data_IF_952413136118
#
_entry.id   IF_952413136118
#
_cell.length_a   1.000
_cell.length_b   1.000
_cell.length_c   1.000
_cell.angle_alpha   90.00
_cell.angle_beta   90.00
_cell.angle_gamma   90.00
#
_symmetry.space_group_name_H-M   'P 1'
#
loop_
_entity.id
_entity.type
_entity.pdbx_description
1 polymer ?
#
# COMPACT_ATOMS: atom_id res chain seq x y z
N UNK A 1 -76.33 13.22 48.07
CA UNK A 1 -75.50 14.18 48.02
C UNK A 1 -74.01 13.95 48.23
N UNK A 2 -72.72 14.81 47.13
CA UNK A 2 -71.69 14.77 47.43
C UNK A 2 -70.79 13.80 47.18
N UNK A 3 -70.69 13.38 46.37
CA UNK A 3 -68.97 12.79 46.29
C UNK A 3 -68.02 13.69 46.51
N UNK A 4 -66.58 13.09 47.41
CA UNK A 4 -65.45 14.07 47.35
C UNK A 4 -64.64 12.68 47.27
N UNK A 5 -63.23 13.08 45.88
CA UNK A 5 -62.35 11.86 45.36
C UNK A 5 -61.16 12.31 46.20
N UNK A 6 -60.05 11.84 46.90
CA UNK A 6 -58.72 12.10 46.79
C UNK A 6 -58.11 10.82 47.18
N UNK A 7 -56.79 10.66 46.99
CA UNK A 7 -56.37 10.54 45.54
C UNK A 7 -54.74 9.65 45.62
N UNK A 8 -54.16 9.47 45.07
CA UNK A 8 -52.82 8.21 44.74
C UNK A 8 -51.67 9.29 45.31
N UNK A 9 -51.26 9.01 46.82
CA UNK A 9 -49.91 9.05 46.96
C UNK A 9 -49.41 8.82 48.49
N UNK A 10 -48.91 7.57 48.64
CA UNK A 10 -48.22 7.70 49.87
C UNK A 10 -49.23 7.30 51.07
N UNK A 11 -49.12 5.84 51.38
CA UNK A 11 -48.65 5.14 51.91
C UNK A 11 -47.89 3.92 51.76
N UNK A 12 -46.93 3.48 51.95
CA UNK A 12 -45.90 1.71 52.21
C UNK A 12 -46.34 1.77 53.46
N UNK A 13 -46.71 -0.04 52.92
CA UNK A 13 -45.94 -0.50 54.29
C UNK A 13 -45.50 -2.17 53.48
N UNK A 14 -44.61 -2.87 53.35
CA UNK A 14 -43.19 -3.53 53.22
C UNK A 14 -43.75 -5.24 53.15
N UNK A 15 -43.29 -6.07 52.89
CA UNK A 15 -42.99 -6.92 53.02
C UNK A 15 -44.10 -8.46 52.80
N UNK A 16 -44.18 -9.42 51.71
CA UNK A 16 -42.64 -10.29 51.54
C UNK A 16 -43.42 -11.07 50.26
N UNK A 17 -42.36 -10.87 49.21
CA UNK A 17 -41.63 -12.55 48.80
C UNK A 17 -42.15 -13.95 48.86
N UNK A 18 -42.34 -14.23 47.35
CA UNK A 18 -41.67 -15.27 46.92
C UNK A 18 -41.53 -14.80 45.69
N UNK A 19 -40.57 -15.10 44.78
CA UNK A 19 -40.14 -15.90 44.29
C UNK A 19 -40.17 -16.90 43.09
N UNK A 20 -40.04 -16.28 41.79
CA UNK A 20 -40.11 -16.51 40.95
C UNK A 20 -39.14 -16.11 40.02
N UNK A 21 -37.95 -16.33 39.46
CA UNK A 21 -36.54 -15.88 38.88
C UNK A 21 -37.13 -16.41 37.39
N UNK A 22 -37.95 -15.45 36.66
CA UNK A 22 -37.93 -15.09 34.94
C UNK A 22 -36.87 -14.75 34.46
N UNK A 23 -36.07 -15.81 34.16
CA UNK A 23 -34.84 -15.54 33.51
C UNK A 23 -34.99 -15.57 32.03
N UNK A 24 -34.87 -13.69 31.86
CA UNK A 24 -34.85 -12.81 31.17
C UNK A 24 -33.29 -13.83 30.35
N UNK A 25 -33.37 -14.41 29.54
CA UNK A 25 -32.82 -15.02 27.93
C UNK A 25 -32.44 -13.41 27.36
N UNK A 26 -31.77 -12.60 28.06
CA UNK A 26 -31.21 -11.46 26.84
C UNK A 26 -30.17 -12.55 25.92
N UNK A 27 -30.95 -12.56 24.52
CA UNK A 27 -30.28 -12.54 23.28
C UNK A 27 -29.52 -11.57 23.42
N UNK A 28 -27.84 -11.97 24.22
CA UNK A 28 -26.53 -11.59 23.68
C UNK A 28 -26.08 -12.27 21.93
N UNK A 29 -27.18 -11.59 21.09
CA UNK A 29 -26.66 -11.54 20.01
C UNK A 29 -25.33 -10.72 19.78
N UNK A 30 -24.23 -11.26 20.59
CA UNK A 30 -23.16 -10.72 20.44
C UNK A 30 -22.80 -10.00 18.90
N UNK A 31 -22.63 -9.11 18.88
CA UNK A 31 -22.40 -8.45 17.38
C UNK A 31 -20.86 -8.66 17.27
N UNK A 32 -20.83 -9.12 16.36
CA UNK A 32 -19.75 -9.35 15.56
C UNK A 32 -18.55 -8.45 15.79
N UNK A 33 -17.35 -8.65 16.00
CA UNK A 33 -16.46 -8.49 16.58
C UNK A 33 -15.89 -7.91 15.31
N UNK A 34 -16.32 -7.13 13.95
CA UNK A 34 -15.39 -6.68 13.38
C UNK A 34 -14.41 -6.12 13.13
N UNK A 35 -13.14 -7.02 12.77
CA UNK A 35 -12.03 -6.02 13.01
C UNK A 35 -11.16 -5.80 11.19
N UNK A 36 -10.86 -4.40 10.64
CA UNK A 36 -9.71 -5.00 9.58
C UNK A 36 -8.91 -5.75 9.87
N UNK A 37 -8.22 -6.70 9.23
CA UNK A 37 -6.95 -7.54 9.15
C UNK A 37 -6.36 -7.77 8.23
N UNK A 38 -5.03 -7.62 8.16
CA UNK A 38 -3.98 -7.39 7.34
C UNK A 38 -3.31 -8.79 7.32
N UNK A 39 -3.24 -9.37 5.74
CA UNK A 39 -2.07 -10.49 5.68
C UNK A 39 -1.22 -10.37 4.67
N UNK A 40 -0.16 -11.28 4.60
CA UNK A 40 0.87 -11.14 3.68
C UNK A 40 0.65 -12.36 2.59
N UNK A 41 0.76 -12.11 1.68
CA UNK A 41 0.53 -12.66 0.46
C UNK A 41 2.17 -12.89 -0.57
N UNK A 42 2.74 -14.10 -0.73
CA UNK A 42 4.05 -14.03 -1.06
C UNK A 42 3.99 -14.87 -2.04
N UNK A 43 4.61 -14.86 -3.37
CA UNK A 43 4.40 -16.03 -4.24
C UNK A 43 5.72 -15.59 -4.86
N UNK A 44 6.44 -16.64 -5.69
CA UNK A 44 7.66 -16.40 -6.55
C UNK A 44 6.89 -15.98 -7.96
N UNK A 45 5.31 -15.80 -8.59
CA UNK A 45 4.89 -15.38 -9.13
C UNK A 45 3.76 -13.97 -8.90
N UNK A 46 4.61 -12.71 -9.45
CA UNK A 46 3.96 -11.76 -8.57
C UNK A 46 2.43 -11.77 -9.11
N UNK A 47 1.62 -12.35 -10.41
CA UNK A 47 0.69 -12.03 -10.73
C UNK A 47 -0.57 -12.86 -9.83
N UNK A 48 0.67 -13.94 -8.85
CA UNK A 48 -0.30 -15.09 -8.33
C UNK A 48 -0.62 -14.39 -7.19
N UNK A 49 0.54 -13.70 -6.58
CA UNK A 49 0.60 -13.30 -5.17
C UNK A 49 -0.25 -12.05 -5.15
N UNK A 50 -0.71 -11.48 -6.53
CA UNK A 50 -1.14 -9.93 -6.42
C UNK A 50 -2.76 -10.27 -6.52
N UNK A 51 -3.16 -12.00 -7.15
CA UNK A 51 -4.49 -12.29 -7.58
C UNK A 51 -4.97 -12.99 -5.86
N UNK A 52 -4.18 -13.50 -5.54
CA UNK A 52 -4.46 -14.46 -4.60
C UNK A 52 -5.08 -12.83 -2.62
N UNK A 53 -3.94 -11.85 -2.94
CA UNK A 53 -4.03 -10.76 -2.25
C UNK A 53 -5.05 -9.99 -2.63
N UNK A 54 -5.81 -9.87 -3.61
CA UNK A 54 -7.27 -8.96 -4.36
C UNK A 54 -8.44 -10.24 -3.80
N UNK A 55 -8.10 -11.41 -3.65
CA UNK A 55 -9.51 -12.48 -3.79
C UNK A 55 -9.25 -11.90 -2.13
N UNK A 56 -8.27 -12.14 -1.08
CA UNK A 56 -8.72 -11.75 0.32
C UNK A 56 -9.28 -10.64 0.67
N UNK A 57 -8.64 -9.63 -0.19
CA UNK A 57 -9.50 -8.17 0.58
C UNK A 57 -10.66 -7.92 0.08
N UNK A 58 -11.35 -8.77 -1.02
CA UNK A 58 -12.65 -8.43 -1.58
C UNK A 58 -13.07 -7.06 -1.79
N UNK A 59 -14.53 -7.02 -1.76
CA UNK A 59 -15.18 -5.83 -2.03
C UNK A 59 -14.74 -4.47 -1.25
N UNK A 60 -14.89 -5.08 0.02
CA UNK A 60 -14.69 -3.64 1.41
C UNK A 60 -13.16 -3.86 1.71
N UNK A 61 -12.25 -4.57 1.01
CA UNK A 61 -10.73 -4.30 1.44
C UNK A 61 -10.35 -3.66 0.39
N UNK A 62 -8.62 -3.74 0.74
CA UNK A 62 -7.74 -3.03 -0.07
C UNK A 62 -6.77 -3.88 -0.16
N UNK A 63 -5.92 -4.35 -1.22
CA UNK A 63 -4.51 -4.15 -1.47
C UNK A 63 -3.66 -2.97 -0.79
N UNK A 64 -2.64 -2.86 -0.43
CA UNK A 64 -1.64 -2.20 0.76
C UNK A 64 -1.00 -1.30 -0.45
N UNK A 65 -1.00 0.11 -1.20
CA UNK A 65 0.21 1.05 -1.40
C UNK A 65 1.09 1.45 -0.95
N UNK A 66 2.01 1.82 -1.53
CA UNK A 66 3.02 2.34 -1.22
C UNK A 66 3.15 3.56 0.20
N UNK A 67 2.02 4.12 0.37
CA UNK A 67 1.66 4.99 1.07
C UNK A 67 1.14 4.21 2.73
N UNK A 68 0.66 3.41 2.41
CA UNK A 68 -0.39 2.77 3.58
C UNK A 68 1.19 2.07 3.89
N UNK A 69 1.83 1.02 3.21
CA UNK A 69 2.78 0.31 3.90
C UNK A 69 3.85 1.52 4.87
N UNK A 70 4.00 2.49 4.01
CA UNK A 70 4.69 3.61 4.66
C UNK A 70 4.07 3.96 6.47
N UNK A 71 3.15 4.32 6.17
CA UNK A 71 1.52 4.22 7.36
C UNK A 71 2.04 2.95 8.61
N UNK A 72 1.83 1.99 7.70
CA UNK A 72 2.33 1.22 8.87
C UNK A 72 3.34 0.99 9.36
N UNK A 73 4.37 1.20 8.90
CA UNK A 73 5.95 1.31 8.98
C UNK A 73 6.02 2.61 10.37
N UNK A 74 5.53 3.46 10.20
CA UNK A 74 5.59 4.20 11.04
C UNK A 74 4.69 4.34 12.37
N UNK A 75 3.75 3.68 12.15
CA UNK A 75 3.18 3.51 13.60
C UNK A 75 3.46 2.03 14.31
N UNK A 76 4.08 0.78 13.49
CA UNK A 76 4.18 -0.79 13.64
C UNK A 76 5.51 -0.51 14.87
N UNK A 77 5.55 -1.37 15.65
CA UNK A 77 6.82 -1.86 16.50
C UNK A 77 7.67 -2.00 15.70
N UNK A 78 9.32 -2.54 16.34
CA UNK A 78 10.28 -2.91 15.45
C UNK A 78 10.09 -3.88 15.16
N UNK A 79 9.60 -4.78 15.76
CA UNK A 79 9.78 -6.70 15.69
C UNK A 79 8.73 -6.88 14.92
N UNK A 80 7.73 -6.01 14.46
CA UNK A 80 6.82 -6.70 13.66
C UNK A 80 7.39 -6.81 12.48
N UNK A 81 6.54 -7.63 11.69
CA UNK A 81 6.99 -8.17 10.58
C UNK A 81 6.78 -7.13 9.12
N UNK A 82 6.06 -6.48 9.17
CA UNK A 82 6.29 -5.26 8.01
C UNK A 82 7.41 -4.23 7.99
N UNK A 83 8.66 -4.53 9.32
CA UNK A 83 9.84 -3.76 9.33
C UNK A 83 10.76 -5.28 8.87
N UNK A 84 10.37 -6.33 8.77
CA UNK A 84 11.70 -7.16 8.48
C UNK A 84 11.75 -7.85 7.86
N UNK A 85 10.86 -7.48 6.52
CA UNK A 85 10.45 -8.30 4.89
C UNK A 85 10.37 -6.82 4.45
N UNK A 86 10.84 -7.30 3.04
CA UNK A 86 10.11 -6.51 1.87
C UNK A 86 9.15 -6.55 1.30
N UNK A 87 8.55 -5.92 0.58
CA UNK A 87 6.70 -5.55 -0.05
C UNK A 87 7.29 -4.84 -1.27
N UNK A 88 5.99 -5.89 -2.60
CA UNK A 88 6.01 -5.18 -3.50
C UNK A 88 4.28 -4.03 -3.23
N UNK A 89 4.43 -2.99 -3.21
CA UNK A 89 3.12 -1.56 -3.35
C UNK A 89 2.26 -1.96 -4.59
N UNK A 90 1.11 -1.77 -4.18
CA UNK A 90 -0.24 -1.48 -4.80
C UNK A 90 -0.26 -0.46 -5.74
N UNK A 91 0.77 -0.17 -6.06
CA UNK A 91 1.41 0.86 -6.68
C UNK A 91 2.03 1.12 -7.67
N UNK A 92 2.06 2.08 -8.88
CA UNK A 92 2.82 1.99 -9.86
C UNK A 92 3.07 3.45 -10.31
N UNK A 93 4.10 3.67 -10.75
CA UNK A 93 5.08 4.99 -11.43
C UNK A 93 4.93 4.64 -12.85
N UNK A 94 4.21 5.29 -13.74
CA UNK A 94 4.38 5.29 -15.38
C UNK A 94 4.98 6.69 -15.93
N UNK A 95 6.01 6.84 -16.58
CA UNK A 95 6.66 7.63 -16.95
C UNK A 95 6.08 7.60 -18.47
N UNK A 96 5.55 8.74 -18.55
CA UNK A 96 4.68 9.24 -19.84
C UNK A 96 4.89 10.38 -20.74
N UNK A 97 4.69 10.55 -21.73
CA UNK A 97 4.33 11.73 -22.28
C UNK A 97 3.33 13.02 -22.71
N UNK A 98 3.04 13.76 -22.23
CA UNK A 98 1.32 14.54 -22.24
C UNK A 98 1.68 14.43 -23.21
N UNK A 99 0.13 15.49 -23.83
CA UNK A 99 -0.48 15.75 -25.33
C UNK A 99 0.24 16.69 -25.95
N UNK A 100 1.06 17.86 -24.92
CA UNK A 100 1.78 18.80 -25.01
C UNK A 100 3.18 18.62 -25.42
N UNK A 101 3.41 17.26 -25.22
CA UNK A 101 4.98 16.83 -24.71
C UNK A 101 5.68 16.48 -24.12
N UNK A 102 5.12 17.47 -22.59
CA UNK A 102 6.03 17.19 -21.48
C UNK A 102 5.87 15.88 -21.24
N UNK A 103 7.97 15.48 -20.72
CA UNK A 103 7.65 14.37 -19.90
C UNK A 103 7.54 14.22 -18.77
N UNK A 104 6.70 13.10 -17.90
CA UNK A 104 6.22 13.11 -16.41
C UNK A 104 5.78 12.03 -15.96
N UNK A 105 6.18 11.74 -14.64
CA UNK A 105 5.77 10.30 -13.92
C UNK A 105 4.25 10.04 -13.33
N UNK A 106 3.40 9.37 -13.64
CA UNK A 106 2.06 9.50 -12.93
C UNK A 106 2.34 8.68 -11.75
N UNK A 107 2.43 8.85 -10.94
CA UNK A 107 2.26 7.90 -9.32
C UNK A 107 0.89 7.35 -9.28
N UNK A 108 0.71 6.52 -9.51
CA UNK A 108 -0.68 5.87 -9.17
C UNK A 108 -0.86 5.03 -7.71
N UNK A 109 -1.50 5.41 -6.70
CA UNK A 109 -1.83 4.56 -5.70
C UNK A 109 -3.01 3.86 -5.65
N UNK A 110 -3.69 2.60 -5.07
CA UNK A 110 -4.31 2.01 -4.91
C UNK A 110 -4.85 1.07 -6.44
N UNK A 111 -3.71 0.56 -6.84
CA UNK A 111 -4.00 0.27 -8.13
C UNK A 111 -4.31 0.88 -9.88
N UNK A 112 -3.35 0.75 -10.15
CA UNK A 112 -3.16 1.90 -11.74
C UNK A 112 -4.03 0.64 -13.02
N UNK A 113 -2.87 1.02 -13.89
CA UNK A 113 -2.81 0.12 -15.53
C UNK A 113 -2.84 -1.50 -14.66
N UNK A 114 -1.78 -1.85 -13.90
CA UNK A 114 -1.07 -3.18 -13.69
C UNK A 114 -2.30 -3.13 -12.68
N UNK A 115 -3.12 -2.93 -12.03
CA UNK A 115 -4.14 -3.48 -10.56
C UNK A 115 -4.98 -4.81 -11.06
N UNK A 116 -4.83 -5.34 -12.43
CA UNK A 116 -5.50 -6.94 -12.65
C UNK A 116 -4.64 -7.59 -12.74
N UNK A 117 -4.24 -9.09 -12.18
CA UNK A 117 -3.08 -9.76 -12.14
C UNK A 117 -3.21 -10.14 -14.19
N UNK A 118 -4.63 -9.88 -15.21
CA UNK A 118 -3.87 -10.63 -15.96
C UNK A 118 -3.12 -9.76 -17.26
N UNK A 119 -3.51 -8.22 -16.51
CA UNK A 119 -2.57 -7.24 -17.37
C UNK A 119 -1.15 -7.77 -16.90
N UNK A 120 -0.74 -7.74 -15.82
CA UNK A 120 0.87 -8.10 -15.33
C UNK A 120 0.95 -9.61 -16.09
N UNK A 121 0.15 -10.57 -16.26
CA UNK A 121 0.21 -12.06 -16.96
C UNK A 121 0.50 -11.56 -18.72
N UNK A 122 0.10 -10.72 -19.17
CA UNK A 122 0.17 -10.72 -20.50
C UNK A 122 1.77 -9.90 -21.16
N UNK A 123 1.78 -8.80 -19.78
CA UNK A 123 3.55 -8.50 -20.25
C UNK A 123 4.46 -9.34 -19.72
N UNK A 124 4.05 -10.74 -18.90
CA UNK A 124 5.16 -12.26 -18.72
C UNK A 124 5.43 -12.52 -19.80
N UNK A 125 3.85 -12.78 -20.59
CA UNK A 125 4.03 -13.91 -21.59
C UNK A 125 3.74 -13.32 -22.86
N UNK A 126 4.10 -11.76 -22.97
CA UNK A 126 4.31 -11.39 -24.56
C UNK A 126 5.71 -11.29 -24.76
N UNK A 127 5.80 -11.67 -26.33
CA UNK A 127 6.83 -11.69 -27.25
C UNK A 127 7.95 -10.52 -27.15
N UNK A 128 8.80 -10.74 -27.23
CA UNK A 128 10.15 -9.67 -26.99
C UNK A 128 10.45 -9.43 -27.95
N UNK A 129 9.77 -9.34 -29.04
CA UNK A 129 9.46 -8.61 -30.41
C UNK A 129 9.20 -7.17 -29.62
N UNK A 130 10.26 -6.16 -30.77
CA UNK A 130 10.09 -4.86 -29.81
C UNK A 130 8.81 -4.22 -30.49
N UNK A 131 7.83 -4.48 -31.71
CA UNK A 131 6.52 -4.35 -32.00
C UNK A 131 5.69 -5.02 -31.57
N UNK A 132 5.77 -5.71 -30.48
CA UNK A 132 4.78 -6.16 -29.36
C UNK A 132 4.49 -4.93 -28.31
N UNK A 133 2.83 -4.38 -28.27
CA UNK A 133 2.80 -3.42 -27.93
C UNK A 133 2.35 -3.83 -26.18
N UNK A 134 2.43 -4.89 -25.88
CA UNK A 134 3.10 -5.84 -24.44
C UNK A 134 3.87 -6.29 -24.60
N UNK A 135 4.51 -6.31 -22.68
CA UNK A 135 5.56 -6.79 -22.51
C UNK A 135 6.40 -5.86 -21.76
N UNK A 136 7.33 -6.21 -21.65
CA UNK A 136 8.64 -5.95 -20.75
C UNK A 136 9.74 -5.11 -21.89
N UNK A 137 10.15 -3.96 -21.25
CA UNK A 137 10.91 -3.09 -22.21
C UNK A 137 12.56 -3.51 -22.17
N UNK A 138 12.99 -2.97 -22.97
CA UNK A 138 14.97 -3.48 -22.94
C UNK A 138 15.19 -2.69 -21.70
N UNK A 139 14.35 -1.90 -20.46
CA UNK A 139 14.68 -1.03 -19.69
C UNK A 139 14.11 -2.10 -18.35
N UNK A 140 13.70 -2.83 -18.49
CA UNK A 140 13.10 -4.20 -17.47
C UNK A 140 11.14 -3.46 -16.60
N UNK A 141 10.74 -2.26 -17.38
CA UNK A 141 9.96 -1.96 -16.78
C UNK A 141 8.50 -2.59 -17.72
N UNK A 142 7.36 -2.70 -17.67
CA UNK A 142 6.33 -3.16 -18.17
C UNK A 142 6.06 -2.06 -19.68
N UNK A 143 5.84 -2.35 -20.73
CA UNK A 143 5.13 -1.62 -21.88
C UNK A 143 3.75 -1.14 -21.64
N UNK A 144 3.73 0.00 -21.43
CA UNK A 144 2.23 0.74 -21.52
C UNK A 144 1.89 0.92 -22.97
N UNK A 145 0.35 1.49 -23.98
CA UNK A 145 -0.16 1.83 -24.54
C UNK A 145 -0.06 3.23 -24.70
N UNK A 146 0.13 4.05 -26.11
CA UNK A 146 -0.12 5.33 -25.73
C UNK A 146 -1.25 5.91 -25.00
N UNK A 147 -2.45 4.81 -25.32
CA UNK A 147 -4.09 5.11 -24.85
C UNK A 147 -3.59 5.00 -22.88
N UNK A 148 -2.60 3.60 -22.88
CA UNK A 148 -2.87 3.34 -21.10
C UNK A 148 -2.45 4.94 -20.65
N UNK A 149 -1.17 4.90 -21.02
CA UNK A 149 -0.98 6.44 -21.13
C UNK A 149 -1.85 7.75 -20.59
N UNK A 150 -2.17 8.15 -21.53
CA UNK A 150 -3.38 9.51 -21.73
C UNK A 150 -4.44 8.70 -20.85
N UNK A 151 -5.18 7.91 -20.80
CA UNK A 151 -6.29 7.37 -19.70
C UNK A 151 -5.49 7.48 -17.99
N UNK A 152 -4.00 7.30 -18.27
CA UNK A 152 -3.49 6.97 -16.50
C UNK A 152 -3.45 8.90 -16.31
N UNK A 153 -3.20 9.41 -17.43
CA UNK A 153 -3.02 11.24 -17.02
C UNK A 153 -4.30 12.14 -16.40
N UNK A 154 -5.52 11.44 -16.94
CA UNK A 154 -6.62 11.56 -16.91
C UNK A 154 -7.29 11.03 -15.63
N UNK A 155 -6.79 10.38 -14.82
CA UNK A 155 -7.21 9.28 -14.16
C UNK A 155 -7.94 7.78 -14.66
N UNK A 156 -8.10 7.48 -15.91
CA UNK A 156 -8.99 6.59 -16.19
C UNK A 156 -8.09 5.38 -16.14
N UNK A 157 -9.06 4.52 -15.24
CA UNK A 157 -8.62 2.90 -15.09
C UNK A 157 -8.81 1.92 -16.22
N UNK A 158 -8.10 1.42 -16.40
CA UNK A 158 -8.61 -0.19 -16.86
C UNK A 158 -9.28 -1.00 -16.75
N UNK A 159 -10.26 -0.84 -15.21
CA UNK A 159 -11.16 -1.12 -14.57
C UNK A 159 -12.49 -0.73 -15.28
N UNK A 160 -12.45 0.63 -15.92
CA UNK A 160 -13.58 1.37 -16.19
C UNK A 160 -13.51 2.19 -14.93
N UNK A 161 -13.07 2.78 -13.83
CA UNK A 161 -12.97 3.13 -12.91
C UNK A 161 -12.26 4.94 -13.13
N UNK A 162 -12.77 5.94 -12.45
CA UNK A 162 -11.45 6.78 -12.54
C UNK A 162 -11.20 7.77 -11.15
N UNK A 163 -9.98 7.81 -10.98
CA UNK A 163 -9.56 8.46 -9.68
C UNK A 163 -9.49 10.02 -10.00
N UNK A 164 -9.09 10.46 -8.59
CA UNK A 164 -8.59 11.82 -8.85
C UNK A 164 -7.02 11.92 -8.94
N UNK A 165 -6.43 12.71 -9.97
CA UNK A 165 -5.37 13.26 -10.05
C UNK A 165 -5.23 14.60 -9.38
N UNK A 166 -3.71 14.53 -8.60
CA UNK A 166 -3.03 15.84 -8.42
C UNK A 166 -2.47 15.76 -9.12
N UNK A 167 -1.79 17.27 -8.88
CA UNK A 167 -0.38 18.03 -9.67
C UNK A 167 0.44 17.93 -8.31
N UNK A 168 1.78 17.75 -8.66
CA UNK A 168 3.03 17.09 -7.51
C UNK A 168 2.59 18.61 -6.41
N UNK A 169 2.57 20.00 -7.14
CA UNK A 169 2.89 21.07 -6.62
C UNK A 169 1.10 21.25 -5.36
N UNK A 170 0.32 20.87 -5.83
CA UNK A 170 -0.92 20.72 -5.05
C UNK A 170 -0.72 19.74 -4.30
N UNK A 171 -0.35 18.40 -4.54
CA UNK A 171 -0.07 17.51 -3.54
C UNK A 171 0.95 17.96 -2.50
N UNK A 172 2.10 18.19 -3.08
CA UNK A 172 2.94 18.82 -2.13
C UNK A 172 2.60 19.85 -0.49
N UNK A 173 1.60 20.43 -1.19
CA UNK A 173 0.63 21.54 -0.14
C UNK A 173 0.06 20.99 0.69
N UNK A 174 -0.05 19.78 0.56
CA UNK A 174 -1.38 18.64 1.48
C UNK A 174 -2.76 18.61 0.87
N UNK A 175 -3.47 17.62 0.84
CA UNK A 175 -4.66 17.45 0.35
C UNK A 175 -4.99 16.83 1.35
N UNK A 176 -6.43 17.43 1.75
CA UNK A 176 -7.27 16.21 3.28
C UNK A 176 -8.12 15.40 1.96
N UNK A 177 -8.21 14.39 3.29
CA UNK A 177 -8.65 13.24 2.94
C UNK A 177 -8.88 12.47 1.74
N UNK A 178 -7.41 12.43 1.77
CA UNK A 178 -6.61 11.37 0.10
C UNK A 178 -7.59 10.09 0.17
N UNK A 179 -8.70 9.51 -0.78
CA UNK A 179 -9.03 8.31 -1.33
C UNK A 179 -8.21 7.45 -0.96
N UNK A 180 -8.44 6.37 -1.23
CA UNK A 180 -7.61 5.07 -1.22
C UNK A 180 -6.77 4.99 -2.46
N UNK A 181 -7.19 5.16 -3.41
CA UNK A 181 -6.86 5.03 -4.82
C UNK A 181 -6.90 6.83 -5.17
N UNK A 182 -5.47 7.40 -5.91
CA UNK A 182 -5.50 8.34 -6.40
C UNK A 182 -3.85 8.54 -7.44
N UNK A 183 -3.87 9.76 -7.84
CA UNK A 183 -2.50 9.83 -8.78
C UNK A 183 -1.93 10.84 -8.32
N UNK A 184 -0.48 10.97 -9.05
CA UNK A 184 -0.01 12.47 -8.43
C UNK A 184 0.70 12.61 -10.05
N UNK A 185 0.38 13.29 -10.65
CA UNK A 185 1.66 13.66 -12.00
C UNK A 185 2.67 14.50 -10.90
N UNK A 186 3.98 14.17 -11.31
CA UNK A 186 5.45 14.51 -10.87
C UNK A 186 5.70 14.99 -12.37
N UNK A 187 6.72 16.17 -12.23
CA UNK A 187 7.62 16.52 -13.63
C UNK A 187 8.97 15.91 -13.52
N UNK A 188 9.08 14.97 -14.83
CA UNK A 188 10.57 14.26 -14.87
C UNK A 188 11.80 14.52 -14.77
N UNK A 189 11.56 15.75 -15.06
CA UNK A 189 13.07 16.41 -14.60
C UNK A 189 13.41 16.94 -13.49
N UNK A 190 12.03 17.46 -12.23
CA UNK A 190 12.11 17.35 -11.31
C UNK A 190 12.61 16.16 -10.58
N UNK A 191 11.73 15.09 -11.13
CA UNK A 191 11.95 13.65 -10.27
C UNK A 191 13.79 12.99 -10.66
N UNK A 192 13.90 13.45 -11.80
CA UNK A 192 15.59 12.82 -12.20
C UNK A 192 16.56 13.76 -11.25
N UNK A 193 16.31 14.29 -11.31
CA UNK A 193 17.19 15.54 -10.03
C UNK A 193 17.37 15.00 -8.71
N UNK A 194 16.34 14.22 -7.96
CA UNK A 194 16.21 13.40 -7.04
C UNK A 194 17.95 12.67 -6.90
N UNK A 195 18.56 12.59 -6.15
CA UNK A 195 19.98 11.18 -5.69
C UNK A 195 19.47 9.85 -5.71
N UNK A 196 19.60 9.26 -6.83
CA UNK A 196 19.81 7.78 -6.94
C UNK A 196 20.66 7.17 -5.65
N UNK A 197 20.07 6.42 -4.70
CA UNK A 197 21.18 6.09 -3.99
C UNK A 197 20.86 5.89 -2.49
N UNK A 198 21.96 6.08 -1.59
CA UNK A 198 21.86 6.79 -0.40
C UNK A 198 21.88 8.21 0.14
N UNK A 199 20.69 9.07 0.51
CA UNK A 199 21.31 10.28 1.12
C UNK A 199 20.51 10.70 2.34
N UNK A 200 20.85 11.75 2.63
CA UNK A 200 20.41 12.49 4.29
C UNK A 200 19.11 12.22 4.26
N UNK A 201 18.44 11.87 5.40
CA UNK A 201 17.03 12.05 5.67
C UNK A 201 16.50 13.74 5.42
N UNK A 202 17.44 15.07 5.93
CA UNK A 202 16.94 15.81 5.66
C UNK A 202 16.90 16.63 4.43
N UNK A 203 17.36 15.98 3.31
CA UNK A 203 16.90 15.71 1.70
C UNK A 203 15.82 15.30 1.84
N UNK A 204 15.94 13.94 2.12
CA UNK A 204 14.69 12.91 1.71
C UNK A 204 13.38 13.72 1.78
N UNK A 205 13.36 14.17 3.44
CA UNK A 205 12.05 15.19 3.79
C UNK A 205 11.37 15.74 3.09
N UNK A 206 12.36 16.09 1.80
CA UNK A 206 11.86 17.05 0.74
C UNK A 206 12.03 16.74 -0.41
N UNK A 207 12.48 15.60 -0.84
CA UNK A 207 12.31 15.02 -2.11
C UNK A 207 10.92 14.60 -2.80
N UNK A 208 11.10 15.16 -4.29
CA UNK A 208 9.99 14.48 -4.82
C UNK A 208 9.23 13.44 -5.08
N UNK A 209 10.28 12.27 -5.30
CA UNK A 209 9.57 10.91 -5.28
C UNK A 209 9.46 10.46 -3.83
N UNK A 210 10.09 10.87 -3.25
CA UNK A 210 9.70 10.50 -1.68
C UNK A 210 8.56 10.90 -1.36
N UNK A 211 8.01 12.20 -1.60
CA UNK A 211 7.05 12.50 -1.01
C UNK A 211 5.55 12.15 -1.66
N UNK A 212 5.78 11.33 -3.03
CA UNK A 212 4.41 11.36 -3.56
C UNK A 212 4.45 9.61 -3.53
N UNK A 213 5.56 8.75 -3.02
CA UNK A 213 5.51 7.91 -2.71
C UNK A 213 4.82 7.54 -1.02
N UNK A 214 5.61 8.52 -0.17
CA UNK A 214 4.76 8.59 1.19
C UNK A 214 3.35 8.54 1.18
N UNK A 215 2.45 9.12 -0.33
CA UNK A 215 1.50 9.88 0.50
C UNK A 215 1.29 11.74 0.58
N UNK A 216 2.30 11.91 0.86
CA UNK A 216 2.59 13.46 1.41
C UNK A 216 3.26 13.63 1.94
N UNK A 217 4.26 15.06 2.27
CA UNK A 217 5.23 15.29 3.22
C UNK A 217 5.08 14.96 4.86
N UNK A 218 3.90 15.18 5.58
CA UNK A 218 3.72 14.89 6.72
C UNK A 218 3.74 12.95 6.93
N UNK A 219 3.33 12.26 6.13
CA UNK A 219 3.68 10.87 5.82
C UNK A 219 5.13 10.26 5.65
N UNK A 220 5.66 11.17 5.32
CA UNK A 220 6.98 10.69 4.71
C UNK A 220 7.66 11.17 5.80
N UNK A 221 7.76 12.41 6.91
CA UNK A 221 8.46 13.07 7.72
C UNK A 221 8.31 11.71 8.84
N UNK A 222 6.93 11.32 9.64
CA UNK A 222 7.07 10.16 10.42
C UNK A 222 7.46 8.71 9.90
N UNK A 223 7.86 8.84 8.68
CA UNK A 223 7.90 7.21 8.61
C UNK A 223 9.82 6.93 8.45
N UNK A 224 10.44 8.70 7.60
CA UNK A 224 11.46 8.93 8.25
C UNK A 224 12.23 9.01 9.60
N UNK A 225 11.64 9.83 10.39
CA UNK A 225 11.64 9.80 11.64
C UNK A 225 11.81 8.59 12.09
N UNK A 226 10.83 7.41 12.31
CA UNK A 226 10.66 6.50 12.45
C UNK A 226 12.03 5.29 12.37
N UNK A 227 12.46 5.10 10.59
CA UNK A 227 13.54 4.07 9.90
C UNK A 227 14.80 4.89 10.91
N UNK A 228 15.42 5.98 10.59
CA UNK A 228 16.20 6.93 11.53
C UNK A 228 16.44 5.98 12.90
N UNK A 229 15.38 5.74 13.30
CA UNK A 229 15.41 5.75 14.99
C UNK A 229 15.77 4.11 15.33
N UNK A 230 15.13 3.28 13.97
CA UNK A 230 15.24 1.58 13.91
C UNK A 230 16.78 1.19 13.73
N UNK A 231 17.67 2.34 12.89
CA UNK A 231 18.61 2.01 12.42
C UNK A 231 20.11 2.53 13.13
N UNK A 232 19.97 3.78 14.00
CA UNK A 232 20.72 4.54 14.12
C UNK A 232 21.51 5.32 13.33
N UNK A 233 21.28 5.26 11.77
CA UNK A 233 21.75 5.66 10.62
C UNK A 233 21.79 7.52 10.43
N UNK A 234 22.17 8.04 9.65
CA UNK A 234 22.29 9.21 8.80
C UNK A 234 21.39 9.35 7.67
N UNK A 235 21.70 8.08 6.54
CA UNK A 235 21.38 7.97 5.11
C UNK A 235 20.41 6.81 4.90
N UNK A 236 19.21 7.02 3.93
CA UNK A 236 18.66 6.05 3.61
C UNK A 236 18.74 6.25 2.15
N UNK A 237 18.36 4.74 1.91
CA UNK A 237 18.49 4.90 0.30
C UNK A 237 17.28 5.22 -0.75
N UNK A 238 17.29 5.60 -1.77
CA UNK A 238 16.01 5.80 -2.43
C UNK A 238 16.71 5.39 -3.86
N UNK A 239 16.28 4.87 -4.78
CA UNK A 239 16.22 3.73 -6.11
C UNK A 239 14.92 4.65 -6.55
N UNK A 240 15.24 5.02 -8.07
CA UNK A 240 14.60 5.24 -9.32
C UNK A 240 15.50 4.85 -10.80
N UNK A 241 14.62 4.65 -11.42
CA UNK A 241 15.42 4.74 -12.78
C UNK A 241 15.57 6.05 -13.79
N UNK A 242 15.33 6.88 -13.50
CA UNK A 242 15.09 8.01 -14.25
C UNK A 242 16.11 8.62 -14.95
N UNK A 243 17.49 8.36 -14.59
CA UNK A 243 19.23 8.64 -15.50
C UNK A 243 19.69 7.92 -16.29
N UNK A 244 18.90 6.41 -16.44
CA UNK A 244 19.07 5.20 -16.87
C UNK A 244 18.07 4.79 -18.50
N UNK A 245 16.94 5.74 -18.20
CA UNK A 245 16.03 5.00 -19.00
C UNK A 245 15.55 5.72 -20.49
N UNK A 246 14.77 5.47 -20.72
CA UNK A 246 14.41 6.42 -22.24
C UNK A 246 13.18 6.85 -21.92
N UNK A 247 12.81 8.15 -21.36
CA UNK A 247 11.64 8.84 -21.01
C UNK A 247 10.63 9.18 -22.23
N UNK A 248 11.20 8.53 -23.21
CA UNK A 248 10.09 8.80 -24.82
C UNK A 248 9.11 7.38 -24.89
N UNK A 249 9.84 6.08 -24.24
CA UNK A 249 9.09 4.90 -24.19
C UNK A 249 8.28 4.81 -23.10
N UNK A 250 7.00 4.71 -23.61
CA UNK A 250 5.98 4.96 -22.24
C UNK A 250 6.11 3.88 -21.64
N UNK A 251 5.95 3.45 -20.22
CA UNK A 251 6.41 2.22 -19.57
C UNK A 251 6.03 2.48 -17.85
N UNK A 252 5.58 1.64 -17.15
CA UNK A 252 5.01 1.33 -15.88
C UNK A 252 5.97 0.36 -15.02
N UNK A 253 6.78 1.11 -13.77
CA UNK A 253 6.72 0.17 -12.72
C UNK A 253 6.32 0.26 -11.80
N UNK A 254 6.27 -0.98 -10.92
CA UNK A 254 5.68 -1.20 -9.76
C UNK A 254 6.62 -0.88 -8.04
N UNK A 255 6.75 0.25 -7.51
CA UNK A 255 7.40 0.46 -6.29
C UNK A 255 7.39 -0.61 -5.37
N UNK A 256 8.71 -0.96 -4.40
CA UNK A 256 8.83 -1.38 -3.87
C UNK A 256 9.38 -1.01 -2.15
N UNK A 257 9.03 -2.03 -1.32
CA UNK A 257 9.18 -1.24 0.04
C UNK A 257 10.40 -2.37 0.85
N UNK A 258 11.95 -1.82 0.81
CA UNK A 258 12.78 -2.85 1.00
C UNK A 258 13.05 -3.33 2.96
N UNK A 259 13.37 -4.27 2.85
CA UNK A 259 13.01 -4.60 4.41
C UNK A 259 14.30 -5.65 4.74
N UNK A 260 14.89 -5.64 5.76
CA UNK A 260 15.90 -7.04 5.94
C UNK A 260 15.66 -7.38 7.62
N UNK A 261 15.77 -8.71 7.63
CA UNK A 261 16.16 -9.58 8.35
C UNK A 261 15.45 -10.72 7.77
N UNK A 262 15.97 -10.76 6.28
CA UNK A 262 15.93 -12.32 5.38
C UNK A 262 14.43 -12.62 5.34
N UNK A 263 14.46 -12.98 4.33
CA UNK A 263 13.23 -14.11 3.42
C UNK A 263 14.52 -15.33 3.63
N UNK A 264 13.95 -16.40 4.68
CA UNK A 264 15.33 -17.13 4.90
C UNK A 264 16.17 -17.56 3.73
N UNK A 265 17.03 -17.14 3.90
CA UNK A 265 18.99 -17.57 3.23
C UNK A 265 19.46 -16.34 3.06
N UNK A 266 19.09 -14.89 2.91
CA UNK A 266 20.28 -14.15 2.98
C UNK A 266 20.80 -13.69 4.08
N UNK A 267 21.83 -14.65 5.41
CA UNK A 267 22.86 -14.29 5.81
C UNK A 267 23.95 -15.04 5.50
N UNK A 268 24.72 -14.57 4.15
CA UNK A 268 25.89 -14.22 4.00
C UNK A 268 26.70 -13.57 4.91
N UNK A 269 27.33 -13.33 5.90
CA UNK A 269 27.89 -12.34 6.28
C UNK A 269 29.77 -12.68 5.54
N UNK A 270 29.46 -12.78 4.52
CA UNK A 270 31.17 -13.06 4.05
C UNK A 270 31.76 -11.51 3.45
N UNK A 271 32.93 -11.37 3.18
CA UNK A 271 33.91 -9.92 3.07
C UNK A 271 33.72 -10.67 1.43
N UNK A 272 32.84 -10.59 0.66
CA UNK A 272 32.61 -10.53 -0.55
C UNK A 272 31.75 -10.47 -1.18
N UNK A 273 30.86 -10.48 -0.46
CA UNK A 273 28.90 -10.63 -1.31
C UNK A 273 28.75 -9.19 -1.62
N UNK A 274 28.88 -9.52 -3.49
CA UNK A 274 29.45 -7.91 -4.18
C UNK A 274 27.23 -7.68 -3.98
N UNK A 275 27.00 -6.82 -3.76
CA UNK A 275 25.75 -6.02 -3.26
C UNK A 275 24.79 -6.00 -4.26
N UNK A 276 24.01 -7.26 -4.28
CA UNK A 276 23.20 -7.63 -5.75
C UNK A 276 21.91 -8.46 -5.38
N UNK A 277 22.40 -8.82 -3.73
CA UNK A 277 21.57 -9.35 -2.87
C UNK A 277 19.75 -9.01 -2.93
N UNK A 278 18.75 -9.52 -2.99
CA UNK A 278 17.56 -8.92 -2.88
C UNK A 278 17.46 -7.80 -1.32
N UNK A 279 18.24 -8.14 -0.56
CA UNK A 279 18.99 -8.10 0.46
C UNK A 279 19.68 -7.43 1.92
N UNK A 280 19.78 -6.03 1.10
CA UNK A 280 19.90 -4.35 1.79
C UNK A 280 18.70 -3.73 2.18
N UNK A 281 19.03 -3.48 3.85
CA UNK A 281 17.31 -2.36 3.95
C UNK A 281 17.48 -0.97 3.35
N UNK A 282 17.57 -0.74 1.83
CA UNK A 282 17.77 0.20 1.26
C UNK A 282 16.62 1.21 0.77
N UNK A 283 15.64 1.26 2.01
CA UNK A 283 14.61 1.97 1.60
C UNK A 283 13.22 1.88 1.00
N UNK A 284 13.32 3.10 -0.46
CA UNK A 284 12.39 3.29 -1.12
C UNK A 284 12.87 2.73 -2.02
N UNK A 285 12.42 2.04 -3.33
CA UNK A 285 12.84 1.37 -4.86
C UNK A 285 11.56 1.70 -5.62
N UNK A 286 12.02 2.30 -6.55
CA UNK A 286 11.27 2.40 -8.20
C UNK A 286 11.89 1.74 -8.92
N UNK A 287 13.33 1.14 -9.35
CA UNK A 287 14.03 0.54 -10.03
C UNK A 287 13.50 -0.77 -10.30
N UNK A 288 13.32 -1.78 -8.99
CA UNK A 288 12.96 -2.69 -9.82
C UNK A 288 12.33 -3.23 -11.21
N UNK A 289 12.78 -4.35 -11.64
CA UNK A 289 12.46 -4.96 -12.76
C UNK A 289 10.90 -5.39 -12.57
N UNK A 290 10.05 -5.49 -13.36
CA UNK A 290 8.22 -5.79 -13.57
C UNK A 290 8.34 -7.39 -13.61
N UNK A 291 9.26 -7.95 -13.89
CA UNK A 291 9.51 -9.44 -13.69
C UNK A 291 9.98 -10.00 -12.35
N UNK A 292 9.58 -11.08 -11.56
CA UNK A 292 9.45 -11.61 -10.49
C UNK A 292 8.41 -12.00 -9.47
N UNK A 293 9.31 -11.55 -8.29
CA UNK A 293 7.95 -12.77 -7.08
C UNK A 293 7.20 -11.09 -6.80
N UNK A 294 6.37 -11.77 -6.09
CA UNK A 294 5.18 -10.03 -5.10
C UNK A 294 5.24 -10.70 -3.67
N UNK A 295 5.57 -9.56 -2.92
CA UNK A 295 4.85 -9.61 -1.73
C UNK A 295 3.86 -8.75 -1.20
N UNK A 296 2.64 -8.88 -1.07
CA UNK A 296 1.58 -7.98 -1.10
C UNK A 296 1.18 -8.40 0.25
N UNK A 297 0.07 -7.08 0.75
CA UNK A 297 -0.11 -6.90 1.70
C UNK A 297 -1.82 -6.51 1.65
N UNK A 298 -2.46 -7.45 1.85
CA UNK A 298 -4.39 -7.31 1.52
C UNK A 298 -4.94 -6.67 3.02
N UNK A 299 -5.37 -6.34 3.29
CA UNK A 299 -6.55 -6.14 4.11
C UNK A 299 -7.91 -5.91 4.24
N UNK A 300 -8.47 -6.93 4.80
CA UNK A 300 -9.83 -7.11 4.82
C UNK A 300 -10.74 -6.72 6.13
N UNK A 301 -11.56 -6.87 6.13
CA UNK A 301 -12.97 -6.59 7.24
C UNK A 301 -13.22 -8.17 7.64
N UNK A 302 -12.95 -9.28 8.58
CA UNK A 302 -13.22 -10.38 9.42
C UNK A 302 -13.75 -10.12 10.53
N UNK A 303 -14.78 -11.32 10.58
CA UNK A 303 -15.32 -11.43 11.78
C UNK A 303 -14.75 -12.37 12.98
N UNK A 304 -14.18 -11.61 13.96
CA UNK A 304 -12.79 -12.08 15.02
C UNK A 304 -13.91 -13.50 15.38
N UNK A 305 -15.10 -13.87 15.49
CA UNK A 305 -16.16 -15.01 16.15
C UNK A 305 -15.52 -15.94 15.24
N UNK A 306 -15.57 -16.03 14.29
CA UNK A 306 -15.30 -16.97 13.07
C UNK A 306 -14.07 -17.32 12.79
N UNK A 307 -12.90 -16.43 13.44
CA UNK A 307 -11.12 -16.40 12.82
C UNK A 307 -11.07 -17.46 13.70
N UNK A 308 -9.96 -18.17 13.13
CA UNK A 308 -9.30 -19.43 13.27
C UNK A 308 -7.82 -18.96 13.96
N UNK A 309 -7.14 -17.72 13.47
CA UNK A 309 -6.08 -16.77 13.79
C UNK A 309 -6.15 -16.69 15.27
N UNK A 310 -7.18 -16.31 16.06
CA UNK A 310 -6.75 -16.07 17.59
C UNK A 310 -7.26 -17.45 18.40
N UNK A 311 -7.66 -18.51 18.09
CA UNK A 311 -7.93 -19.87 18.78
C UNK A 311 -6.76 -20.27 19.31
N UNK A 312 -6.70 -20.44 20.62
CA UNK A 312 -5.58 -21.38 21.28
C UNK A 312 -5.56 -22.62 21.09
N UNK A 313 -4.19 -23.65 20.58
CA UNK A 313 -4.21 -24.64 20.45
C UNK A 313 -3.10 -25.41 21.13
N UNK A 314 -2.66 -24.53 22.23
CA UNK A 314 -2.07 -25.19 23.70
C UNK A 314 -3.11 -26.32 23.97
N UNK A 315 -2.31 -26.89 24.51
CA UNK A 315 -2.82 -28.15 25.14
C UNK A 315 -2.66 -28.16 26.84
#
# INVERSE_FOLDING_TARGET
MRKNKFTRREMLQTIGSVGLVATQMHSIVAAAEIRMQAEIFFDPHMPTALQRALNYAGDEGFVASMPQLLHARANAPYHNIIWNTWFTANSEESVVTTRQGNRVIVAVHGGGIFAKPSRLERSYHADMDRTNSEGITGQGAARITTQEAYNVLEGKLPDGTEIPIYSFDEFKGGVSDLPIRYGVILDYNLAKKSKRGYEKFTVLKNDPNMIIRAGGVEPLGAYLDKFRDRHDTKLMGNWHPYLRIDPDEPQCRIPFLAGNKGGTGSESDGPGNLGWGYDNEYGLGGDANMVGMGRYVAVAKHDVSTSLRDLDFEL
#
